data_IF_045464755825
#
_entry.id   IF_045464755825
#
_cell.length_a   1.000
_cell.length_b   1.000
_cell.length_c   1.000
_cell.angle_alpha   90.00
_cell.angle_beta   90.00
_cell.angle_gamma   90.00
#
_symmetry.space_group_name_H-M   'P 1'
#
loop_
_entity.id
_entity.type
_entity.pdbx_description
1 polymer ?
#
# COMPACT_ATOMS: atom_id res chain seq x y z
N UNK A 1 -12.38 6.18 -15.76
CA UNK A 1 -12.36 6.03 -14.46
C UNK A 1 -12.21 4.58 -14.13
N UNK A 2 -11.17 4.60 -12.41
CA UNK A 2 -11.13 3.77 -11.98
C UNK A 2 -11.94 3.38 -10.73
N UNK A 3 -12.89 2.45 -10.31
CA UNK A 3 -13.70 2.21 -9.44
C UNK A 3 -13.10 1.85 -8.11
N UNK A 4 -11.94 1.79 -7.59
CA UNK A 4 -11.46 1.58 -6.91
C UNK A 4 -11.43 2.33 -6.11
N UNK A 5 -11.26 4.06 -6.52
CA UNK A 5 -10.56 5.13 -6.06
C UNK A 5 -11.34 6.56 -6.04
N UNK A 6 -12.37 5.50 -7.63
CA UNK A 6 -13.49 7.15 -8.06
C UNK A 6 -12.26 8.15 -9.26
N UNK A 7 -11.11 8.02 -9.15
CA UNK A 7 -10.29 8.66 -10.30
C UNK A 7 -11.30 8.41 -11.58
N UNK A 8 -11.00 9.37 -12.48
CA UNK A 8 -10.86 9.72 -13.76
C UNK A 8 -9.98 10.30 -14.66
N UNK A 9 -9.49 9.90 -15.53
CA UNK A 9 -8.18 10.28 -16.62
C UNK A 9 -8.76 10.31 -17.66
N UNK A 10 -8.35 11.23 -18.69
CA UNK A 10 -8.15 10.68 -20.20
C UNK A 10 -7.27 9.75 -20.60
N UNK A 11 -7.37 9.06 -21.44
CA UNK A 11 -6.63 8.32 -22.21
C UNK A 11 -5.97 8.92 -24.03
N UNK A 12 -5.22 10.12 -23.65
CA UNK A 12 -4.40 10.26 -25.21
C UNK A 12 -3.80 9.42 -25.88
N UNK A 13 -3.50 8.40 -25.31
CA UNK A 13 -2.17 7.34 -26.28
C UNK A 13 -3.95 6.37 -26.95
N UNK A 14 -4.53 6.86 -28.12
CA UNK A 14 -5.27 6.51 -29.25
C UNK A 14 -5.10 6.87 -30.75
N UNK A 15 -5.93 5.36 -31.49
CA UNK A 15 -5.85 5.66 -32.62
C UNK A 15 -7.27 4.82 -33.26
N UNK A 16 -7.41 6.30 -34.19
CA UNK A 16 -8.21 5.55 -35.40
C UNK A 16 -8.09 4.99 -36.36
N UNK A 17 -8.86 3.99 -37.30
CA UNK A 17 -8.39 3.09 -38.25
C UNK A 17 -8.97 3.72 -39.01
N UNK A 18 -8.71 3.26 -40.56
CA UNK A 18 -9.56 3.82 -41.45
C UNK A 18 -11.20 3.74 -42.05
N UNK A 19 -11.48 2.75 -40.92
CA UNK A 19 -12.67 1.71 -40.74
C UNK A 19 -13.48 2.54 -39.72
N UNK A 20 -13.07 3.67 -39.03
CA UNK A 20 -13.57 4.51 -37.98
C UNK A 20 -13.69 4.06 -36.47
N UNK A 21 -12.83 2.93 -36.25
CA UNK A 21 -13.04 2.24 -34.89
C UNK A 21 -11.57 2.96 -34.26
N UNK A 22 -12.09 3.07 -33.44
CA UNK A 22 -11.05 3.30 -32.17
C UNK A 22 -10.30 2.49 -31.03
N UNK A 23 -8.88 2.49 -31.26
CA UNK A 23 -8.45 1.80 -30.78
C UNK A 23 -7.67 2.59 -29.93
N UNK A 24 -7.81 2.02 -28.13
CA UNK A 24 -7.13 2.31 -27.39
C UNK A 24 -6.52 1.50 -26.44
N UNK A 25 -5.01 2.14 -25.71
CA UNK A 25 -4.34 1.12 -25.40
C UNK A 25 -4.52 1.06 -23.73
N UNK A 26 -4.66 -0.32 -23.33
CA UNK A 26 -5.31 -0.47 -21.90
C UNK A 26 -3.98 -1.50 -21.20
N UNK A 27 -3.78 -1.22 -19.84
CA UNK A 27 -2.97 -2.02 -18.93
C UNK A 27 -3.72 -2.37 -17.80
N UNK A 28 -3.72 -3.59 -17.74
CA UNK A 28 -4.66 -4.06 -16.44
C UNK A 28 -3.11 -4.51 -15.24
N UNK A 29 -3.87 -4.31 -14.19
CA UNK A 29 -3.13 -5.15 -12.74
C UNK A 29 -3.90 -6.18 -12.72
N UNK A 30 -3.46 -6.89 -11.67
CA UNK A 30 -4.28 -8.54 -11.49
C UNK A 30 -5.37 -8.21 -10.98
N UNK A 31 -6.56 -8.65 -11.16
CA UNK A 31 -7.90 -8.51 -10.86
C UNK A 31 -8.17 -7.05 -10.89
N UNK A 32 -8.04 -5.88 -11.89
CA UNK A 32 -8.16 -4.70 -11.64
C UNK A 32 -8.96 -4.82 -12.87
N UNK A 33 -10.05 -3.93 -12.13
CA UNK A 33 -11.41 -3.28 -13.42
C UNK A 33 -11.32 -1.61 -13.71
N UNK A 34 -11.76 -1.32 -15.27
CA UNK A 34 -12.17 -0.21 -15.16
C UNK A 34 -12.82 0.52 -16.18
N UNK A 35 -13.57 1.45 -16.07
CA UNK A 35 -14.57 1.80 -16.89
C UNK A 35 -14.23 3.06 -18.09
N UNK A 36 -14.27 2.26 -19.29
CA UNK A 36 -14.21 3.14 -20.28
C UNK A 36 -15.46 4.54 -20.56
N UNK A 37 -15.11 5.58 -20.88
CA UNK A 37 -16.32 6.31 -21.23
C UNK A 37 -15.78 6.87 -22.23
N UNK A 38 -16.71 6.43 -23.52
CA UNK A 38 -16.72 7.39 -24.49
C UNK A 38 -17.66 8.71 -24.40
N UNK A 39 -17.07 9.82 -25.21
CA UNK A 39 -17.72 11.06 -25.39
C UNK A 39 -17.47 11.43 -26.53
N UNK A 40 -18.61 12.36 -26.89
CA UNK A 40 -18.37 12.88 -28.09
C UNK A 40 -17.62 14.67 -27.67
N UNK A 41 -16.80 15.32 -28.06
CA UNK A 41 -16.04 16.15 -27.91
C UNK A 41 -14.85 16.38 -28.47
N UNK A 42 -14.08 17.47 -28.27
CA UNK A 42 -12.20 17.23 -28.21
C UNK A 42 -11.93 16.93 -26.82
N UNK A 43 -10.71 16.09 -26.81
CA UNK A 43 -9.64 15.26 -24.88
C UNK A 43 -9.43 16.50 -24.57
N UNK A 44 -9.86 16.44 -23.00
CA UNK A 44 -8.78 17.53 -22.34
C UNK A 44 -7.33 17.79 -22.68
N UNK A 45 -7.17 16.49 -22.82
CA UNK A 45 -5.66 16.08 -23.06
C UNK A 45 -5.13 15.14 -24.20
N UNK A 46 -4.36 16.01 -25.35
CA UNK A 46 -3.96 15.16 -26.83
C UNK A 46 -2.35 14.56 -26.07
N UNK A 47 -1.70 14.68 -25.32
CA UNK A 47 -0.62 14.42 -25.43
C UNK A 47 -0.28 13.59 -23.56
N UNK A 48 0.31 12.87 -23.56
CA UNK A 48 0.64 11.58 -22.46
C UNK A 48 0.85 10.48 -22.74
N UNK A 49 1.09 9.79 -21.85
CA UNK A 49 0.66 8.29 -21.85
C UNK A 49 -0.12 7.54 -21.01
N UNK A 50 -0.87 6.85 -21.58
CA UNK A 50 -2.57 6.08 -20.92
C UNK A 50 -1.81 5.89 -19.45
N UNK A 51 -0.67 4.86 -19.37
CA UNK A 51 -0.25 4.01 -18.22
C UNK A 51 1.20 4.04 -17.96
N UNK A 52 1.71 5.22 -17.25
CA UNK A 52 2.96 5.43 -16.73
C UNK A 52 3.83 4.39 -16.46
N UNK A 53 4.87 4.07 -17.23
CA UNK A 53 5.72 2.92 -16.11
C UNK A 53 6.14 3.40 -14.85
N UNK A 54 5.97 3.30 -13.95
CA UNK A 54 6.52 3.43 -12.90
C UNK A 54 8.36 2.66 -12.54
N UNK A 55 8.77 3.30 -11.98
CA UNK A 55 10.27 3.29 -11.67
C UNK A 55 10.49 2.59 -10.23
N UNK A 56 10.93 1.66 -9.61
CA UNK A 56 11.66 1.64 -8.49
C UNK A 56 12.60 2.51 -8.22
N UNK A 57 12.24 3.29 -6.77
CA UNK A 57 13.01 4.71 -6.13
C UNK A 57 14.08 4.08 -5.33
N UNK A 58 13.61 3.11 -4.13
CA UNK A 58 14.09 2.67 -2.91
C UNK A 58 13.13 1.68 -2.59
N UNK A 59 14.03 1.07 -1.38
CA UNK A 59 12.94 -0.39 -0.81
C UNK A 59 13.46 0.50 0.78
N UNK A 60 11.52 0.18 1.23
CA UNK A 60 12.23 0.66 3.06
C UNK A 60 12.41 -0.85 3.07
N UNK A 61 13.63 -0.88 3.78
CA UNK A 61 14.06 -2.20 4.68
C UNK A 61 14.34 -1.93 5.87
N UNK A 62 14.00 -3.09 6.65
CA UNK A 62 13.99 -3.31 7.96
C UNK A 62 14.92 -2.92 8.67
N UNK A 63 15.35 -2.61 10.29
CA UNK A 63 14.05 -3.07 11.37
C UNK A 63 12.67 -2.37 11.25
N UNK A 64 11.09 -3.08 11.51
CA UNK A 64 10.09 -2.29 11.77
C UNK A 64 9.67 -2.32 13.06
N UNK A 65 8.95 -1.91 13.62
CA UNK A 65 8.80 -2.01 15.18
C UNK A 65 6.91 -2.10 14.92
N UNK A 66 6.75 -3.60 14.87
CA UNK A 66 5.06 -3.90 14.68
C UNK A 66 4.83 -4.22 16.19
N UNK A 67 3.59 -3.44 16.01
CA UNK A 67 2.79 -3.32 17.87
C UNK A 67 1.56 -4.19 17.81
N UNK A 68 1.21 -5.15 18.74
CA UNK A 68 0.06 -6.26 18.50
C UNK A 68 -0.90 -5.74 19.81
N UNK A 69 -2.57 -5.41 19.61
CA UNK A 69 -2.90 -5.77 20.60
C UNK A 69 -2.63 -6.80 21.50
N UNK A 70 -2.08 -6.59 22.99
CA UNK A 70 -2.06 -7.84 24.06
C UNK A 70 -3.14 -8.27 24.58
N UNK A 71 -4.22 -8.37 24.11
CA UNK A 71 -5.66 -8.56 24.68
C UNK A 71 -5.96 -10.01 24.01
N UNK A 72 -5.10 -10.11 22.68
CA UNK A 72 -5.48 -11.36 21.56
C UNK A 72 -4.08 -11.95 21.26
N UNK A 73 -2.91 -11.43 22.00
CA UNK A 73 -1.17 -12.20 21.22
C UNK A 73 -1.76 -13.27 22.96
N UNK A 74 -1.86 -14.46 22.90
CA UNK A 74 -1.96 -15.44 23.68
C UNK A 74 -0.82 -16.83 23.29
N UNK A 75 0.08 -17.31 23.40
CA UNK A 75 0.31 -16.55 25.07
C UNK A 75 1.09 -15.15 24.93
N UNK A 76 0.95 -14.62 25.95
CA UNK A 76 1.99 -13.59 26.21
C UNK A 76 3.60 -13.56 25.74
N UNK A 77 4.40 -13.11 25.07
CA UNK A 77 5.54 -13.32 24.66
C UNK A 77 6.51 -13.15 26.20
N UNK A 78 7.57 -13.81 26.91
CA UNK A 78 7.89 -13.79 28.03
C UNK A 78 8.48 -12.00 28.38
N UNK A 79 9.06 -11.55 27.36
CA UNK A 79 9.40 -10.24 27.41
C UNK A 79 8.36 -9.40 27.80
N UNK A 80 6.90 -9.32 27.89
CA UNK A 80 5.77 -8.53 27.80
C UNK A 80 5.28 -8.82 29.25
N UNK A 81 5.30 -7.55 29.90
CA UNK A 81 5.00 -7.50 31.34
C UNK A 81 3.32 -7.77 31.53
N UNK A 82 2.61 -8.27 32.24
CA UNK A 82 1.38 -8.85 32.54
C UNK A 82 0.66 -7.43 32.82
N UNK A 83 -0.33 -7.32 32.21
CA UNK A 83 -1.88 -6.29 32.07
C UNK A 83 -0.86 -5.58 30.38
N UNK A 84 0.28 -5.27 30.06
CA UNK A 84 0.03 -4.39 29.18
C UNK A 84 -0.55 -4.45 28.04
N UNK A 85 -1.24 -3.19 27.53
CA UNK A 85 -2.10 -3.27 26.45
C UNK A 85 -1.22 -3.69 24.98
N UNK A 86 -0.50 -3.61 24.68
CA UNK A 86 0.10 -3.70 23.40
C UNK A 86 1.55 -5.02 23.59
N UNK A 87 1.62 -5.33 22.64
CA UNK A 87 2.96 -6.23 22.25
C UNK A 87 3.49 -5.61 21.68
N UNK A 88 4.81 -5.13 21.34
CA UNK A 88 6.15 -4.71 20.23
C UNK A 88 6.98 -5.86 20.01
N UNK A 89 7.19 -6.21 18.91
CA UNK A 89 8.34 -6.88 18.56
C UNK A 89 8.97 -6.07 17.31
N UNK A 90 10.16 -6.40 17.05
CA UNK A 90 10.99 -6.14 15.72
C UNK A 90 10.79 -7.05 14.78
N UNK A 91 10.20 -6.34 13.51
CA UNK A 91 10.53 -7.49 12.53
C UNK A 91 12.15 -7.00 11.59
N UNK A 92 12.93 -7.70 11.55
CA UNK A 92 14.17 -7.01 10.11
C UNK A 92 13.82 -7.18 9.04
N UNK A 93 12.79 -7.97 8.59
CA UNK A 93 12.30 -8.14 7.40
C UNK A 93 10.67 -8.21 7.86
N UNK A 94 10.29 -7.56 6.81
CA UNK A 94 8.38 -7.63 6.55
C UNK A 94 8.33 -8.83 6.17
N UNK A 95 7.25 -10.11 6.72
CA UNK A 95 6.76 -11.37 6.95
C UNK A 95 5.37 -11.44 7.51
N UNK A 96 4.93 -12.15 6.63
CA UNK A 96 3.34 -12.97 7.30
C UNK A 96 3.89 -13.15 9.19
N UNK A 97 2.90 -12.57 9.67
CA UNK A 97 3.31 -13.40 10.91
C UNK A 97 2.92 -14.46 11.39
N UNK A 98 1.97 -14.87 10.30
CA UNK A 98 1.95 -16.66 10.81
C UNK A 98 2.90 -17.70 10.82
N UNK A 99 4.12 -17.45 9.93
CA UNK A 99 5.41 -17.80 10.19
C UNK A 99 6.73 -17.35 11.68
N UNK A 100 5.87 -16.53 12.23
CA UNK A 100 6.50 -16.15 13.35
C UNK A 100 6.54 -17.39 14.42
N UNK A 101 8.12 -17.50 14.52
CA UNK A 101 7.60 -18.38 16.32
C UNK A 101 7.15 -18.21 17.37
N UNK A 102 6.69 -17.25 17.93
CA UNK A 102 6.28 -16.52 18.58
C UNK A 102 4.56 -17.01 18.61
N UNK A 103 4.12 -18.26 19.31
CA UNK A 103 2.63 -18.58 18.93
C UNK A 103 2.07 -17.49 19.36
N UNK A 104 1.77 -16.80 20.40
CA UNK A 104 0.87 -15.82 20.59
C UNK A 104 0.72 -14.64 19.44
N UNK A 105 1.87 -14.58 18.58
CA UNK A 105 1.93 -13.67 17.09
C UNK A 105 1.03 -14.63 16.08
N UNK A 106 2.09 -15.77 16.24
CA UNK A 106 1.57 -16.70 14.94
C UNK A 106 0.02 -16.89 14.39
N UNK A 107 -0.52 -16.89 15.60
CA UNK A 107 -1.94 -17.02 15.67
C UNK A 107 -2.56 -15.94 16.13
N UNK A 108 -1.79 -15.01 16.03
CA UNK A 108 -2.98 -13.39 15.62
C UNK A 108 -3.97 -12.83 15.48
N UNK A 109 -4.63 -12.39 15.35
CA UNK A 109 -6.16 -12.20 14.32
C UNK A 109 -6.24 -10.91 14.86
N UNK A 110 -6.25 -10.09 14.18
CA UNK A 110 -6.78 -8.79 14.25
C UNK A 110 -6.08 -7.24 13.63
N UNK A 111 -6.06 -6.08 14.66
CA UNK A 111 -5.25 -5.26 14.02
C UNK A 111 -3.69 -4.96 14.18
N UNK A 112 -2.57 -5.17 13.94
CA UNK A 112 -1.28 -4.82 13.97
C UNK A 112 -0.81 -3.74 13.19
N UNK A 113 0.03 -3.02 13.91
CA UNK A 113 0.65 -1.51 13.72
C UNK A 113 1.95 -1.27 13.30
N UNK A 114 2.46 -1.74 12.29
CA UNK A 114 4.17 -1.35 11.43
C UNK A 114 4.32 0.30 11.86
N UNK A 115 5.14 0.29 12.14
CA UNK A 115 6.17 1.47 12.32
C UNK A 115 7.56 1.83 11.95
N UNK A 116 7.88 2.82 11.14
CA UNK A 116 9.03 2.66 10.21
C UNK A 116 9.71 4.50 9.73
N UNK A 117 10.83 4.65 10.36
CA UNK A 117 11.60 5.79 9.99
C UNK A 117 12.42 5.53 8.73
N UNK A 118 12.03 6.14 8.00
CA UNK A 118 13.42 6.34 7.07
C UNK A 118 13.69 7.75 6.09
N UNK A 119 15.24 7.48 5.51
CA UNK A 119 15.52 8.85 4.76
C UNK A 119 15.31 8.26 3.08
N UNK A 120 15.17 9.48 2.79
CA UNK A 120 15.47 9.64 0.97
C UNK A 120 16.18 8.82 0.72
N UNK A 121 17.32 8.43 -0.10
CA UNK A 121 18.08 8.28 -1.28
C UNK A 121 18.26 10.01 -1.70
N UNK A 122 19.75 10.06 -1.47
CA UNK A 122 20.49 11.76 -2.34
C UNK A 122 19.92 11.35 -4.18
N UNK A 123 19.58 12.72 -4.26
CA UNK A 123 19.02 12.57 -5.92
C UNK A 123 17.45 12.60 -6.26
N UNK A 124 16.76 11.92 -4.88
CA UNK A 124 15.71 11.88 -4.71
C UNK A 124 14.63 13.32 -5.00
N UNK A 125 14.03 13.36 -5.36
CA UNK A 125 13.14 14.69 -5.20
C UNK A 125 11.45 14.50 -4.83
N UNK A 126 11.89 15.05 -3.83
CA UNK A 126 10.43 14.59 -2.73
C UNK A 126 8.93 15.28 -3.27
N UNK A 127 9.31 16.56 -4.20
CA UNK A 127 8.24 17.33 -4.67
C UNK A 127 6.92 16.82 -6.10
N UNK A 128 7.80 15.36 -6.35
CA UNK A 128 7.09 14.73 -7.82
C UNK A 128 6.45 13.70 -6.71
N UNK A 129 4.67 13.45 -7.29
CA UNK A 129 4.22 12.76 -7.45
C UNK A 129 4.59 11.27 -7.43
N UNK A 130 4.58 10.34 -5.90
CA UNK A 130 4.88 8.83 -6.03
C UNK A 130 3.63 7.64 -5.80
N UNK A 131 4.27 6.23 -5.84
CA UNK A 131 3.58 5.79 -4.90
C UNK A 131 4.39 4.85 -4.16
N UNK A 132 3.43 4.41 -2.89
CA UNK A 132 4.14 3.65 -1.54
C UNK A 132 3.47 1.87 -2.11
N UNK A 133 4.31 1.13 -2.85
CA UNK A 133 3.91 0.57 -2.83
C UNK A 133 4.07 -0.71 -1.43
N UNK A 134 3.25 -1.10 -1.11
CA UNK A 134 3.31 -2.21 0.49
C UNK A 134 3.53 -3.85 0.38
N UNK A 135 3.46 -3.98 -0.91
CA UNK A 135 3.66 -5.57 -1.12
C UNK A 135 2.35 -6.01 -1.27
N UNK A 136 2.61 -7.14 -0.73
CA UNK A 136 1.36 -8.54 -0.52
C UNK A 136 0.86 -8.50 0.68
N UNK A 137 -0.42 -7.94 1.10
CA UNK A 137 -1.17 -7.54 1.93
C UNK A 137 -2.26 -8.28 2.26
N UNK A 138 -2.63 -8.97 3.70
CA UNK A 138 -3.72 -10.07 4.35
C UNK A 138 -4.64 -9.53 4.97
N UNK A 139 -5.15 -8.73 5.43
CA UNK A 139 -5.94 -8.37 4.14
C UNK A 139 -6.57 -6.94 3.67
N UNK A 140 -6.05 -6.18 4.60
CA UNK A 140 -6.02 -4.79 3.99
C UNK A 140 -5.18 -4.28 5.21
N UNK A 141 -4.81 -2.82 4.88
CA UNK A 141 -3.90 -2.07 5.10
C UNK A 141 -4.55 -0.58 5.16
N UNK A 142 -4.30 0.40 6.47
CA UNK A 142 -4.49 1.41 6.24
C UNK A 142 -2.93 2.39 5.96
N UNK A 143 -2.63 2.76 5.39
CA UNK A 143 -1.31 3.75 5.29
C UNK A 143 -1.26 5.32 5.73
N UNK A 144 0.07 5.45 6.76
CA UNK A 144 -0.30 7.06 7.29
C UNK A 144 1.30 7.24 6.45
N UNK A 145 1.62 8.69 6.12
CA UNK A 145 3.08 8.85 5.84
C UNK A 145 3.12 10.09 6.37
N UNK A 146 4.04 10.55 7.25
CA UNK A 146 4.71 12.19 7.85
C UNK A 146 3.12 12.61 8.69
N UNK A 147 1.91 11.71 9.39
CA UNK A 147 1.00 11.83 10.02
C UNK A 147 -0.21 12.40 8.47
N UNK A 148 0.04 12.12 7.55
CA UNK A 148 -0.87 12.29 6.54
C UNK A 148 -1.29 10.88 6.35
N UNK A 149 -3.17 10.49 6.02
CA UNK A 149 -3.44 9.14 5.75
C UNK A 149 -3.66 9.28 4.24
N UNK A 150 -3.22 8.25 3.75
CA UNK A 150 -2.75 8.29 2.11
C UNK A 150 -4.23 7.13 2.01
N UNK A 151 -5.06 6.68 2.79
CA UNK A 151 -6.02 5.52 2.43
C UNK A 151 -5.74 4.16 2.87
N UNK A 152 -6.48 3.48 2.33
CA UNK A 152 -6.88 2.27 2.70
C UNK A 152 -5.82 1.18 1.07
N UNK A 153 -5.52 0.57 1.14
CA UNK A 153 -5.07 -0.77 0.23
C UNK A 153 -5.68 -2.28 0.94
N UNK A 154 -6.84 -2.34 0.01
CA UNK A 154 -7.72 -3.70 0.20
C UNK A 154 -7.52 -4.75 -0.67
N UNK A 155 -6.85 -4.42 -1.90
CA UNK A 155 -7.06 -5.26 -3.11
C UNK A 155 -5.91 -4.88 -3.99
N UNK A 156 -4.63 -5.60 -5.17
CA UNK A 156 -4.18 -5.21 -5.40
C UNK A 156 -4.38 -3.85 -6.58
N UNK A 157 -3.55 -3.39 -7.37
CA UNK A 157 -2.26 -2.95 -6.78
C UNK A 157 -2.25 -2.58 -5.36
N UNK A 158 -1.30 -3.31 -4.63
CA UNK A 158 -1.16 -3.33 -2.66
C UNK A 158 -0.42 -1.62 -3.29
N UNK A 159 -0.71 -0.90 -3.39
CA UNK A 159 0.01 0.79 -3.15
C UNK A 159 -0.81 1.68 -3.22
N UNK A 160 -0.37 2.73 -2.59
CA UNK A 160 -1.26 3.87 -2.48
C UNK A 160 -0.54 5.81 -3.04
N UNK A 161 -1.16 6.38 -3.33
CA UNK A 161 -0.68 7.23 -3.88
C UNK A 161 -0.28 8.41 -3.09
N UNK A 162 1.55 8.74 -3.03
CA UNK A 162 2.09 9.58 -1.80
C UNK A 162 2.16 11.00 -2.70
N UNK A 163 1.13 11.74 -2.07
CA UNK A 163 0.86 13.57 -2.86
C UNK A 163 2.67 14.15 -3.28
N UNK A 164 3.01 14.95 -3.81
CA UNK A 164 3.95 15.63 -4.22
C UNK A 164 4.22 16.66 -2.65
N UNK A 165 5.56 17.03 -1.83
CA UNK A 165 5.74 17.10 -0.97
C UNK A 165 6.02 16.91 0.00
N UNK A 166 4.73 15.69 -0.15
CA UNK A 166 4.62 15.09 1.77
C UNK A 166 5.99 14.18 2.03
N UNK A 167 6.89 13.81 1.29
CA UNK A 167 7.98 13.67 1.69
C UNK A 167 9.37 13.87 1.76
N UNK A 168 9.72 13.92 3.41
CA UNK A 168 11.08 14.90 3.44
C UNK A 168 12.08 14.53 3.07
N UNK A 169 13.77 14.86 2.95
CA UNK A 169 14.81 14.08 2.55
C UNK A 169 14.92 13.30 4.05
N UNK A 170 14.79 13.70 5.00
CA UNK A 170 14.80 12.59 5.87
C UNK A 170 14.22 12.47 7.22
N UNK A 171 14.26 11.57 8.11
CA UNK A 171 13.36 11.37 9.46
C UNK A 171 11.97 11.14 8.74
N UNK A 172 11.54 10.39 7.33
CA UNK A 172 10.17 10.09 7.08
C UNK A 172 9.18 9.23 7.89
N UNK A 173 8.13 9.37 8.92
CA UNK A 173 7.20 8.86 9.65
C UNK A 173 6.46 7.04 8.75
N UNK A 174 6.59 6.82 8.27
CA UNK A 174 5.77 5.46 7.72
C UNK A 174 4.87 4.71 8.71
N UNK A 175 3.42 4.64 9.41
CA UNK A 175 2.68 3.86 9.77
C UNK A 175 1.41 2.84 8.87
N UNK A 176 1.94 1.63 8.74
CA UNK A 176 0.82 0.76 7.96
C UNK A 176 0.69 -0.08 9.28
N UNK A 177 -1.08 -0.08 9.28
CA UNK A 177 -1.98 -0.43 10.20
C UNK A 177 -2.62 -1.47 9.51
N UNK A 178 -2.54 -3.20 9.42
CA UNK A 178 -2.75 -3.96 9.00
C UNK A 178 -3.73 -4.74 9.58
N UNK A 179 -4.86 -5.60 9.27
CA UNK A 179 -6.00 -6.17 9.56
C UNK A 179 -6.03 -7.59 8.59
N UNK A 180 -6.18 -8.78 9.22
CA UNK A 180 -6.31 -9.69 9.35
C UNK A 180 -7.41 -10.18 9.43
N UNK A 181 -7.96 -11.64 8.71
CA UNK A 181 -9.18 -12.44 9.24
C UNK A 181 -9.48 -13.08 10.48
N UNK A 182 -9.96 -13.23 10.95
CA UNK A 182 -10.21 -14.55 12.21
C UNK A 182 -9.67 -16.08 11.63
N UNK A 183 -9.41 -16.05 10.33
CA UNK A 183 -9.30 -17.13 9.76
C UNK A 183 -7.45 -17.91 10.19
N UNK A 184 -6.51 -17.21 10.95
CA UNK A 184 -5.45 -17.38 11.18
C UNK A 184 -5.63 -18.06 12.77
N UNK A 185 -6.70 -17.41 13.88
CA UNK A 185 -6.50 -18.08 14.88
C UNK A 185 -7.81 -18.92 14.91
N UNK A 186 -8.47 -19.12 14.09
CA UNK A 186 -9.52 -20.48 14.01
C UNK A 186 -8.58 -22.16 13.40
N UNK A 187 -7.28 -21.59 12.79
CA UNK A 187 -6.66 -22.83 12.57
C UNK A 187 -5.79 -23.57 13.87
N UNK A 188 -6.20 -23.34 15.17
CA UNK A 188 -5.11 -23.85 16.18
C UNK A 188 -6.20 -24.83 16.84
#
# INVERSE_FOLDING_TARGET
>A
FDPLDGSSRDLPEKSVGADGRTTVLLHFEPTQALFLVLRDGEPTSTSGVNFPHLKPVMTVEGPWTVTFDAAWVKPLPPSVAPGSKEVSVAFDQLADWSKRPEDGIKWYSGVATYRKSFNLPAGVRPNRPMFLDIGVVKEMARVQLNGQDLGVAWCPPWRVAVPAGLLKASANQLVITVANTWNNRLCV
#
